data_IF_410963773797
#
_entry.id   IF_410963773797
#
_cell.length_a   1.000
_cell.length_b   1.000
_cell.length_c   1.000
_cell.angle_alpha   90.00
_cell.angle_beta   90.00
_cell.angle_gamma   90.00
#
_symmetry.space_group_name_H-M   'P 1'
#
loop_
_entity.id
_entity.type
_entity.pdbx_description
1 polymer ?
#
# COMPACT_ATOMS: atom_id res chain seq x y z
N UNK A 1 25.90 -22.54 -20.99
CA UNK A 1 24.17 -22.22 -20.48
C UNK A 1 24.68 -21.13 -19.13
N UNK A 2 24.66 -19.91 -19.60
CA UNK A 2 24.86 -18.62 -18.58
C UNK A 2 23.24 -18.99 -17.89
N UNK A 3 23.31 -19.63 -16.89
CA UNK A 3 22.20 -19.53 -15.93
C UNK A 3 21.95 -17.68 -15.55
N UNK A 4 20.81 -17.20 -16.17
CA UNK A 4 20.37 -15.84 -15.86
C UNK A 4 20.08 -15.84 -14.17
N UNK A 5 21.17 -15.57 -13.61
CA UNK A 5 20.99 -14.86 -12.10
C UNK A 5 20.30 -13.92 -11.79
N UNK A 6 20.63 -12.76 -12.38
CA UNK A 6 19.58 -11.55 -12.62
C UNK A 6 18.22 -11.60 -13.60
N UNK A 7 18.16 -12.55 -13.73
CA UNK A 7 16.16 -12.31 -13.87
C UNK A 7 15.86 -12.65 -12.37
N UNK A 8 16.04 -13.57 -11.92
CA UNK A 8 15.71 -14.67 -10.75
C UNK A 8 15.16 -13.47 -9.59
N UNK A 9 16.68 -12.32 -9.30
CA UNK A 9 17.02 -11.14 -8.75
C UNK A 9 16.04 -9.93 -9.09
N UNK A 10 15.63 -10.04 -10.14
CA UNK A 10 14.43 -9.27 -10.56
C UNK A 10 12.78 -9.57 -10.28
N UNK A 11 12.49 -10.47 -10.74
CA UNK A 11 11.18 -11.42 -10.21
C UNK A 11 10.93 -11.45 -8.97
N UNK A 12 12.07 -11.85 -8.01
CA UNK A 12 11.97 -11.69 -6.52
C UNK A 12 11.80 -10.57 -6.04
N UNK A 13 12.70 -9.24 -6.66
CA UNK A 13 12.41 -7.79 -6.11
C UNK A 13 10.88 -7.25 -6.43
N UNK A 14 10.20 -7.85 -7.36
CA UNK A 14 8.83 -7.56 -8.07
C UNK A 14 8.02 -8.48 -6.84
N UNK A 15 7.95 -9.26 -6.83
CA UNK A 15 7.10 -10.35 -5.56
C UNK A 15 7.13 -9.84 -4.58
N UNK A 16 8.47 -8.81 -3.93
CA UNK A 16 8.37 -8.17 -2.30
C UNK A 16 7.68 -7.15 -2.68
N UNK A 17 8.14 -6.13 -4.12
CA UNK A 17 7.47 -4.86 -4.10
C UNK A 17 5.79 -4.93 -4.14
N UNK A 18 4.93 -5.96 -4.81
CA UNK A 18 3.71 -6.62 -4.70
C UNK A 18 3.42 -6.90 -2.92
N UNK A 19 4.39 -7.74 -2.80
CA UNK A 19 3.45 -7.89 -1.45
C UNK A 19 3.56 -6.98 -0.28
N UNK A 20 4.51 -5.81 -0.19
CA UNK A 20 4.42 -4.77 0.17
C UNK A 20 3.56 -3.92 -0.08
N UNK A 21 2.90 -3.77 -1.38
CA UNK A 21 1.78 -2.91 -1.77
C UNK A 21 0.16 -3.60 -0.83
N UNK A 22 0.31 -4.80 -1.14
CA UNK A 22 -0.69 -5.45 -0.81
C UNK A 22 -1.27 -5.01 1.27
N UNK A 23 0.26 -5.69 1.72
CA UNK A 23 0.38 -5.10 2.94
C UNK A 23 -0.38 -3.34 3.63
N UNK A 24 0.76 -2.99 2.65
CA UNK A 24 -0.03 -1.47 2.87
C UNK A 24 -1.64 -1.10 2.91
N UNK A 25 -1.51 -1.69 1.37
CA UNK A 25 -3.27 -1.74 1.16
C UNK A 25 -4.29 -1.78 1.89
N UNK A 26 -3.82 -3.30 2.59
CA UNK A 26 -4.47 -3.56 3.92
C UNK A 26 -4.86 -3.05 5.00
N UNK A 27 -3.38 -2.46 5.33
CA UNK A 27 -3.36 -0.90 6.81
C UNK A 27 -3.61 0.13 6.61
N UNK A 28 -4.30 0.14 5.33
CA UNK A 28 -4.51 1.37 4.66
C UNK A 28 -6.09 1.30 5.07
N UNK A 29 -6.91 0.39 4.35
CA UNK A 29 -8.25 -0.20 4.43
C UNK A 29 -8.43 -0.11 6.11
N UNK A 30 -7.80 -0.86 6.83
CA UNK A 30 -7.90 -0.83 8.59
C UNK A 30 -7.91 0.67 9.40
N UNK A 31 -7.51 1.60 8.44
CA UNK A 31 -7.41 2.57 9.09
C UNK A 31 -8.83 3.63 7.99
N UNK A 32 -9.36 3.24 7.09
CA UNK A 32 -10.18 3.32 6.11
C UNK A 32 -11.85 3.11 7.16
N UNK A 33 -12.14 2.19 8.13
CA UNK A 33 -13.03 1.82 8.66
C UNK A 33 -13.60 2.76 9.40
N UNK A 34 -12.67 4.08 10.39
CA UNK A 34 -13.23 4.92 10.19
C UNK A 34 -12.90 6.33 10.08
N UNK A 35 -12.45 6.26 8.88
CA UNK A 35 -12.63 7.78 8.08
C UNK A 35 -13.97 7.99 7.29
N UNK A 36 -14.16 9.09 7.54
CA UNK A 36 -14.63 9.84 6.16
C UNK A 36 -14.04 11.11 4.51
N UNK A 37 -14.43 11.12 3.65
CA UNK A 37 -14.08 11.90 2.78
C UNK A 37 -14.19 13.58 3.08
N UNK A 38 -12.94 14.31 3.29
CA UNK A 38 -12.78 15.02 3.47
C UNK A 38 -13.45 16.05 2.43
N UNK A 39 -13.50 16.35 1.73
CA UNK A 39 -14.20 17.10 0.44
C UNK A 39 -15.56 16.60 0.36
N UNK A 40 -16.25 16.07 0.88
CA UNK A 40 -17.64 15.25 0.60
C UNK A 40 -18.35 14.99 1.37
N UNK A 41 -17.88 14.12 2.58
CA UNK A 41 -18.46 13.96 3.57
C UNK A 41 -18.66 12.23 3.58
N UNK A 42 -17.95 11.57 2.33
CA UNK A 42 -18.58 10.34 2.29
C UNK A 42 -17.82 8.82 2.85
N UNK A 43 -18.26 8.00 3.09
CA UNK A 43 -17.61 6.84 4.04
C UNK A 43 -17.27 6.20 3.14
N UNK A 44 -17.57 6.19 1.71
CA UNK A 44 -16.64 5.52 0.47
C UNK A 44 -15.71 5.38 0.00
N UNK A 45 -14.98 5.02 0.76
CA UNK A 45 -13.44 5.13 0.64
C UNK A 45 -12.77 3.82 0.69
N UNK A 46 -11.98 4.27 -0.67
CA UNK A 46 -11.31 2.81 -1.32
C UNK A 46 -9.56 3.01 -1.08
N UNK A 47 -9.00 1.82 -0.52
CA UNK A 47 -7.89 1.70 0.01
C UNK A 47 -6.80 1.86 -1.69
N UNK A 48 -6.37 2.76 -1.66
CA UNK A 48 -5.34 2.39 -2.70
C UNK A 48 -3.42 2.29 -2.25
N UNK A 49 -2.47 1.98 -2.62
CA UNK A 49 -1.28 1.59 -2.89
C UNK A 49 -0.58 1.94 -3.32
N UNK A 50 0.37 2.50 -3.59
CA UNK A 50 1.67 2.82 -4.96
C UNK A 50 2.86 1.29 -4.49
N UNK A 51 3.94 2.17 -5.47
CA UNK A 51 4.54 0.41 -5.69
C UNK A 51 5.74 1.04 -4.69
N UNK A 52 6.31 1.03 -3.21
CA UNK A 52 7.05 0.86 -1.75
C UNK A 52 8.38 0.82 -2.77
N UNK A 53 9.04 1.97 -2.42
CA UNK A 53 10.20 2.23 -2.48
C UNK A 53 10.67 1.88 -1.11
N UNK A 54 12.23 1.37 -1.39
CA UNK A 54 13.23 1.26 0.26
C UNK A 54 13.54 2.44 0.71
N UNK A 55 12.84 3.69 0.52
CA UNK A 55 13.07 4.49 1.26
C UNK A 55 11.21 5.23 1.32
N UNK A 56 10.24 5.03 0.44
CA UNK A 56 9.03 5.74 0.82
C UNK A 56 8.12 4.15 0.35
N UNK A 57 7.36 4.38 1.92
CA UNK A 57 5.95 3.56 1.92
C UNK A 57 4.89 4.14 2.20
N UNK A 58 4.23 4.63 1.48
CA UNK A 58 2.82 5.67 1.70
C UNK A 58 1.66 4.80 1.00
N UNK A 59 0.25 4.45 1.80
CA UNK A 59 -0.60 4.36 1.48
C UNK A 59 -1.63 5.70 0.96
N UNK A 60 -3.41 5.56 0.40
CA UNK A 60 -3.92 6.48 0.33
C UNK A 60 -4.88 6.23 0.13
N UNK A 61 -5.98 6.68 0.88
CA UNK A 61 -7.59 6.38 0.09
C UNK A 61 -7.69 7.66 -1.34
N UNK A 62 -8.73 6.66 -1.58
CA UNK A 62 -10.02 7.45 -2.96
C UNK A 62 -11.04 7.60 -2.40
N UNK A 63 -11.52 8.63 -2.60
CA UNK A 63 -13.01 8.68 -2.23
C UNK A 63 -13.87 8.52 -3.86
N UNK A 64 -14.80 7.18 -3.57
CA UNK A 64 -15.70 6.47 -4.75
C UNK A 64 -16.31 7.64 -5.14
N UNK A 65 -17.26 8.75 -4.41
CA UNK A 65 -18.59 9.24 -4.45
C UNK A 65 -17.65 10.80 -5.85
N UNK A 66 -16.73 11.68 -4.60
CA UNK A 66 -15.88 12.63 -5.60
C UNK A 66 -14.64 12.57 -6.04
N UNK A 67 -13.76 11.64 -6.14
CA UNK A 67 -12.43 11.11 -6.63
C UNK A 67 -11.07 11.47 -5.58
N UNK A 68 -11.78 11.93 -4.44
CA UNK A 68 -10.56 12.74 -3.65
C UNK A 68 -9.51 11.60 -3.26
N UNK A 69 -8.02 12.17 -3.21
CA UNK A 69 -7.61 11.20 -2.71
C UNK A 69 -6.55 11.68 -2.02
N UNK A 70 -6.81 11.00 -0.78
CA UNK A 70 -6.48 11.53 0.68
C UNK A 70 -4.88 10.35 1.02
N UNK A 71 -3.77 10.94 1.47
CA UNK A 71 -2.75 10.20 1.91
C UNK A 71 -3.00 9.95 3.26
N UNK A 72 -2.27 8.77 3.27
CA UNK A 72 -2.71 8.07 4.84
C UNK A 72 -1.37 7.27 4.99
N UNK A 73 -0.44 8.39 6.34
CA UNK A 73 0.66 7.67 6.61
C UNK A 73 0.89 6.43 7.46
N UNK A 74 1.75 5.63 6.92
CA UNK A 74 2.43 4.62 7.12
C UNK A 74 3.45 4.25 7.75
N UNK A 75 3.40 3.71 9.22
CA UNK A 75 5.17 3.89 9.68
C UNK A 75 5.37 2.17 9.01
N UNK A 76 6.91 2.59 9.20
CA UNK A 76 7.42 1.21 8.94
C UNK A 76 7.32 -0.21 10.08
N UNK A 77 7.19 0.23 11.55
CA UNK A 77 6.58 -0.97 12.49
C UNK A 77 4.98 -1.12 12.00
N UNK A 78 4.21 -0.57 11.35
CA UNK A 78 3.13 -1.30 11.04
C UNK A 78 3.43 -2.53 10.26
N UNK A 79 4.22 -2.07 9.39
CA UNK A 79 4.29 -3.17 8.19
C UNK A 79 4.86 -4.89 9.05
N UNK A 80 5.80 -3.87 9.75
CA UNK A 80 6.59 -5.02 10.44
C UNK A 80 5.63 -6.34 11.01
N UNK A 81 4.92 -5.49 12.13
CA UNK A 81 3.67 -6.57 12.67
C UNK A 81 2.94 -7.37 11.54
N UNK A 82 3.03 -6.36 10.64
CA UNK A 82 2.21 -7.88 9.05
C UNK A 82 2.97 -8.70 8.63
N UNK A 83 4.15 -8.28 8.62
CA UNK A 83 5.11 -9.14 7.91
C UNK A 83 5.37 -10.65 9.23
N UNK A 84 5.25 -10.53 10.20
CA UNK A 84 5.44 -11.32 11.43
C UNK A 84 4.96 -12.25 11.76
N UNK A 85 3.03 -12.32 11.68
CA UNK A 85 1.75 -12.89 11.55
C UNK A 85 1.62 -14.21 10.75
#
# INVERSE_FOLDING_TARGET
MKFNEEMYSKDAGKQISQALQQTVKRLVSKRLDDMECQACGSEELKAEAENPTEEEVRGYSKCTECGERMSIEIDYKDLSSVISS
#
